data_IF_328175910671
#
_entry.id   IF_328175910671
#
_cell.length_a   1.000
_cell.length_b   1.000
_cell.length_c   1.000
_cell.angle_alpha   90.00
_cell.angle_beta   90.00
_cell.angle_gamma   90.00
#
_symmetry.space_group_name_H-M   'P 1'
#
loop_
_entity.id
_entity.type
_entity.pdbx_description
1 polymer ?
#
# COMPACT_ATOMS: atom_id res chain seq x y z
N UNK A 1 -8.67 3.30 17.41
CA UNK A 1 -8.80 1.93 17.50
C UNK A 1 -10.74 1.87 16.93
N UNK A 2 -11.20 0.63 16.18
CA UNK A 2 -12.74 0.60 15.90
C UNK A 2 -13.09 -0.86 15.76
N UNK A 3 -14.03 -0.91 17.27
CA UNK A 3 -14.21 -2.27 17.73
C UNK A 3 -14.89 -3.02 16.59
N UNK A 4 -15.70 -2.30 15.92
CA UNK A 4 -16.62 -2.83 14.63
C UNK A 4 -16.47 -1.90 13.72
N UNK A 5 -15.90 -2.27 12.51
CA UNK A 5 -16.18 -1.12 10.95
C UNK A 5 -16.09 -2.48 9.97
N UNK A 6 -17.11 -2.32 8.75
CA UNK A 6 -16.98 -2.48 7.71
C UNK A 6 -16.10 -2.68 6.95
N UNK A 7 -15.93 -3.56 6.05
CA UNK A 7 -14.64 -3.71 5.50
C UNK A 7 -15.43 -3.52 4.09
N UNK A 8 -14.24 -2.35 3.07
CA UNK A 8 -14.45 -1.95 2.52
C UNK A 8 -13.41 -2.58 1.15
N UNK A 9 -14.36 -2.31 -0.39
CA UNK A 9 -13.23 -3.10 -1.37
C UNK A 9 -11.76 -2.75 -1.10
N UNK A 10 -11.27 -2.09 -0.95
CA UNK A 10 -9.41 -2.12 -0.29
C UNK A 10 -9.39 -3.31 -0.06
N UNK A 11 -9.45 -3.84 0.64
CA UNK A 11 -9.76 -5.18 1.24
C UNK A 11 -10.03 -6.31 0.63
N UNK A 12 -11.38 -6.36 0.25
CA UNK A 12 -12.07 -7.06 -0.13
C UNK A 12 -11.67 -7.80 -2.07
N UNK A 13 -11.42 -6.58 -2.44
CA UNK A 13 -10.77 -7.04 -3.80
C UNK A 13 -9.76 -7.07 -4.22
N UNK A 14 -8.47 -7.14 -3.63
CA UNK A 14 -7.54 -7.60 -3.43
C UNK A 14 -7.59 -9.35 -3.28
N UNK A 15 -8.29 -9.83 -2.08
CA UNK A 15 -8.25 -10.94 -1.12
C UNK A 15 -9.59 -11.60 -2.42
N UNK A 16 -10.64 -11.10 -2.72
CA UNK A 16 -11.02 -12.15 -3.53
C UNK A 16 -10.40 -12.38 -5.14
N UNK A 17 -9.52 -11.50 -5.73
CA UNK A 17 -8.60 -11.61 -7.08
C UNK A 17 -8.01 -13.04 -6.84
N UNK A 18 -6.81 -12.82 -5.40
CA UNK A 18 -5.91 -13.76 -5.24
C UNK A 18 -6.56 -15.29 -4.86
N UNK A 19 -7.54 -15.14 -3.94
CA UNK A 19 -8.03 -16.34 -3.24
C UNK A 19 -9.24 -16.95 -3.60
N UNK A 20 -10.04 -15.80 -4.39
CA UNK A 20 -11.23 -16.36 -4.80
C UNK A 20 -12.39 -15.59 -3.54
N UNK A 21 -13.93 -16.07 -3.67
CA UNK A 21 -14.49 -15.53 -2.88
C UNK A 21 -14.52 -16.43 -1.53
N UNK A 22 -14.86 -16.03 -0.47
CA UNK A 22 -15.27 -16.74 0.40
C UNK A 22 -16.54 -17.13 1.05
N UNK A 23 -17.06 -18.73 1.05
CA UNK A 23 -17.81 -18.84 1.54
C UNK A 23 -18.28 -18.91 3.04
N UNK A 24 -19.82 -19.29 3.70
CA UNK A 24 -19.65 -18.71 5.25
C UNK A 24 -18.91 -20.50 5.62
N UNK A 25 -18.82 -21.48 5.54
CA UNK A 25 -18.22 -22.86 5.21
C UNK A 25 -16.20 -22.39 5.21
N UNK A 26 -15.94 -21.79 4.88
CA UNK A 26 -14.31 -22.12 4.43
C UNK A 26 -13.91 -20.61 4.79
N UNK A 27 -14.29 -19.83 4.44
CA UNK A 27 -13.62 -18.26 4.87
C UNK A 27 -12.33 -18.07 3.76
N UNK A 28 -12.24 -17.13 4.21
CA UNK A 28 -10.49 -16.54 3.27
C UNK A 28 -9.91 -18.10 3.64
N UNK A 29 -8.26 -18.32 2.95
CA UNK A 29 -7.81 -19.46 2.78
C UNK A 29 -6.30 -19.10 4.15
N UNK A 30 -6.48 -18.14 4.62
CA UNK A 30 -5.53 -17.69 5.43
C UNK A 30 -5.86 -16.62 6.64
N UNK A 31 -5.75 -16.77 7.36
CA UNK A 31 -5.95 -15.45 8.59
C UNK A 31 -5.57 -14.58 8.03
N UNK A 32 -6.89 -13.21 8.06
CA UNK A 32 -6.69 -11.52 7.45
C UNK A 32 -6.74 -10.61 9.05
N UNK A 33 -5.62 -9.69 8.76
CA UNK A 33 -5.56 -8.51 9.56
C UNK A 33 -6.01 -7.37 9.29
N UNK A 34 -7.26 -6.51 8.93
CA UNK A 34 -7.71 -5.73 8.10
C UNK A 34 -7.23 -4.53 8.99
N UNK A 35 -6.26 -3.83 8.09
CA UNK A 35 -5.46 -2.52 8.86
C UNK A 35 -6.31 -1.77 8.05
N UNK A 36 -7.07 -0.29 8.55
CA UNK A 36 -7.35 0.53 7.66
C UNK A 36 -6.81 2.02 8.31
N UNK A 37 -6.34 2.48 6.84
CA UNK A 37 -5.81 3.65 7.15
C UNK A 37 -6.49 5.10 6.21
N UNK A 38 -6.77 5.79 7.29
CA UNK A 38 -7.51 7.29 6.68
C UNK A 38 -6.17 8.00 5.70
N UNK A 39 -6.80 7.81 4.59
CA UNK A 39 -5.96 8.74 3.64
C UNK A 39 -6.83 10.25 2.96
N UNK A 40 -7.84 10.23 3.17
CA UNK A 40 -9.05 11.59 2.59
C UNK A 40 -9.39 12.43 3.73
N UNK A 41 -9.51 11.80 4.98
CA UNK A 41 -10.25 12.83 6.43
C UNK A 41 -8.83 13.56 6.69
N UNK A 42 -8.86 14.91 6.76
CA UNK A 42 -7.75 15.56 7.59
C UNK A 42 -8.09 15.19 9.49
N UNK A 43 -7.18 14.50 9.83
CA UNK A 43 -5.31 14.63 9.67
C UNK A 43 -5.21 13.30 9.17
N UNK A 44 -4.71 13.03 7.69
CA UNK A 44 -4.14 12.28 7.07
C UNK A 44 -2.80 12.02 7.91
N UNK A 45 -1.75 10.23 7.85
CA UNK A 45 -0.63 10.11 8.24
C UNK A 45 0.40 10.48 7.23
N UNK A 46 1.16 11.35 6.99
CA UNK A 46 2.73 11.70 6.46
C UNK A 46 3.42 10.29 5.96
N UNK A 47 3.88 10.12 4.78
CA UNK A 47 4.55 8.91 4.18
C UNK A 47 5.36 8.74 5.37
N UNK A 48 6.27 9.66 6.33
CA UNK A 48 7.37 9.04 7.36
C UNK A 48 6.15 8.31 8.64
N UNK A 49 5.00 9.17 8.78
CA UNK A 49 4.54 7.94 9.63
C UNK A 49 4.04 6.41 9.11
N UNK A 50 3.51 6.35 7.78
CA UNK A 50 3.20 4.79 7.23
C UNK A 50 4.46 4.49 7.48
N UNK A 51 5.65 4.63 7.00
CA UNK A 51 6.80 3.63 6.93
C UNK A 51 7.05 3.24 8.50
N UNK A 52 7.14 4.24 9.48
CA UNK A 52 7.26 4.11 10.73
C UNK A 52 6.29 2.92 11.39
N UNK A 53 5.15 3.32 11.23
CA UNK A 53 4.06 2.30 11.07
C UNK A 53 4.47 0.65 10.66
N UNK A 54 4.71 0.76 9.50
CA UNK A 54 5.28 -0.83 8.44
C UNK A 54 6.87 -1.27 9.58
N UNK A 55 7.78 -0.26 10.57
CA UNK A 55 8.51 -0.99 11.01
C UNK A 55 8.06 -1.27 11.88
N UNK A 56 7.05 -0.57 12.51
CA UNK A 56 6.36 -1.06 14.17
C UNK A 56 5.89 -2.81 14.13
N UNK A 57 5.29 -3.13 12.63
CA UNK A 57 4.49 -3.74 12.11
C UNK A 57 5.50 -4.79 12.12
N UNK A 58 6.89 -4.83 11.98
CA UNK A 58 7.83 -5.68 11.57
C UNK A 58 8.44 -6.04 13.13
N UNK A 59 8.70 -5.27 14.14
CA UNK A 59 9.09 -5.48 15.60
C UNK A 59 8.01 -6.54 15.89
N UNK A 60 6.62 -6.38 15.67
CA UNK A 60 5.65 -6.99 16.29
C UNK A 60 5.71 -9.08 15.74
N UNK A 61 6.11 -8.62 13.96
CA UNK A 61 6.44 -10.03 13.67
C UNK A 61 7.33 -10.39 14.11
N UNK A 62 8.48 -10.16 14.26
CA UNK A 62 10.07 -10.53 14.85
C UNK A 62 9.79 -10.89 15.90
N UNK A 63 8.70 -10.49 17.42
CA UNK A 63 8.68 -11.17 18.39
C UNK A 63 7.46 -12.35 18.57
N UNK A 64 6.71 -12.65 17.33
CA UNK A 64 5.89 -13.62 17.70
C UNK A 64 6.23 -14.46 17.83
N UNK A 65 5.87 -16.06 18.43
CA UNK A 65 6.75 -17.08 18.73
C UNK A 65 6.19 -18.16 18.23
N UNK A 66 5.32 -17.86 16.73
CA UNK A 66 5.31 -18.94 15.99
C UNK A 66 5.78 -18.50 14.57
N UNK A 67 6.34 -20.15 13.77
CA UNK A 67 7.05 -19.71 12.56
C UNK A 67 5.53 -19.58 11.82
N UNK A 68 5.64 -18.47 11.20
CA UNK A 68 4.33 -18.46 10.56
C UNK A 68 4.99 -17.51 9.03
N UNK A 69 4.66 -17.64 8.07
CA UNK A 69 5.21 -16.14 6.66
C UNK A 69 3.65 -15.58 6.73
N UNK A 70 4.48 -14.34 6.68
CA UNK A 70 3.29 -13.28 6.46
C UNK A 70 3.34 -12.55 5.69
N UNK A 71 2.36 -11.96 4.92
CA UNK A 71 2.39 -11.17 3.82
C UNK A 71 1.91 -9.53 4.01
N UNK A 72 2.44 -8.45 3.30
CA UNK A 72 1.66 -7.22 4.16
C UNK A 72 1.60 -6.57 2.73
N UNK A 73 -0.11 -6.46 2.46
CA UNK A 73 -0.79 -5.90 1.55
C UNK A 73 -0.39 -3.94 1.53
N UNK A 74 -0.04 -3.35 0.59
CA UNK A 74 -0.14 -1.93 0.46
C UNK A 74 -1.20 -1.96 -0.62
N UNK A 75 -2.45 -1.68 -0.53
CA UNK A 75 -3.69 -1.40 -1.43
C UNK A 75 -3.88 -0.01 -1.88
N UNK A 76 -4.66 0.19 -2.62
CA UNK A 76 -5.02 1.46 -2.94
C UNK A 76 -4.42 1.89 -4.63
N UNK A 77 -4.95 2.09 -5.82
CA UNK A 77 -4.80 3.23 -7.01
C UNK A 77 -3.64 3.76 -7.38
N UNK A 78 -2.96 3.43 -8.15
CA UNK A 78 -2.01 4.82 -8.61
C UNK A 78 -2.36 5.67 -9.13
N UNK A 79 -1.68 6.83 -9.74
CA UNK A 79 -2.05 8.03 -10.54
C UNK A 79 -3.60 7.93 -10.89
N UNK A 80 -5.23 8.71 -10.22
CA UNK A 80 -6.03 8.67 -10.72
C UNK A 80 -6.93 9.94 -10.17
N UNK A 81 -7.86 10.10 -10.32
CA UNK A 81 -8.98 11.35 -10.56
C UNK A 81 -9.71 11.27 -10.57
N UNK A 82 -10.96 10.81 -9.67
CA UNK A 82 -12.18 10.54 -10.38
C UNK A 82 -13.14 11.69 -10.53
N UNK A 83 -13.20 13.07 -9.87
CA UNK A 83 -14.27 14.04 -10.18
C UNK A 83 -12.98 15.17 -10.25
N UNK A 84 -13.94 16.54 -10.73
CA UNK A 84 -13.65 17.54 -10.32
C UNK A 84 -12.58 17.92 -11.63
N UNK A 85 -12.02 19.74 -12.09
CA UNK A 85 -11.44 19.60 -13.28
C UNK A 85 -10.62 18.98 -14.21
N UNK A 86 -9.94 17.69 -12.84
CA UNK A 86 -8.64 16.79 -13.38
C UNK A 86 -9.03 15.54 -13.63
N UNK A 87 -10.34 15.15 -13.70
CA UNK A 87 -11.32 14.01 -14.03
C UNK A 87 -10.52 12.51 -14.74
N UNK A 88 -9.97 11.92 -14.61
CA UNK A 88 -9.52 11.37 -15.41
C UNK A 88 -8.09 11.45 -15.43
N UNK A 89 -7.27 11.88 -15.09
CA UNK A 89 -6.22 12.28 -14.77
C UNK A 89 -5.20 10.88 -14.75
N UNK A 90 -4.36 10.93 -15.41
CA UNK A 90 -3.26 9.81 -15.19
C UNK A 90 -1.83 10.17 -15.28
N UNK A 91 -0.47 10.08 -14.39
CA UNK A 91 0.69 10.36 -14.92
C UNK A 91 1.33 8.93 -14.53
N UNK A 92 1.47 8.58 -16.22
CA UNK A 92 2.41 7.29 -15.78
C UNK A 92 3.58 7.54 -15.38
N UNK A 93 4.37 8.90 -15.65
CA UNK A 93 5.91 9.18 -15.69
C UNK A 93 6.07 8.93 -14.08
N UNK A 94 4.97 9.66 -13.40
CA UNK A 94 4.91 9.58 -11.73
C UNK A 94 4.72 8.37 -11.04
N UNK A 95 3.74 7.82 -11.71
CA UNK A 95 3.27 6.34 -11.11
C UNK A 95 4.81 5.18 -10.99
N UNK A 96 5.26 5.31 -12.19
CA UNK A 96 6.68 4.19 -12.13
C UNK A 96 8.08 5.01 -11.48
N UNK A 97 7.91 6.16 -11.06
CA UNK A 97 8.72 6.77 -10.35
C UNK A 97 9.12 6.58 -9.18
N UNK A 98 7.26 6.56 -8.39
CA UNK A 98 6.60 6.40 -7.41
C UNK A 98 7.30 4.74 -7.18
N UNK A 99 7.17 3.60 -7.98
CA UNK A 99 7.48 2.53 -8.04
C UNK A 99 8.95 2.47 -7.78
N UNK A 100 9.46 2.69 -8.29
CA UNK A 100 10.86 3.08 -8.80
C UNK A 100 11.15 3.00 -7.11
N UNK A 101 10.90 4.51 -6.75
CA UNK A 101 11.41 5.05 -5.25
C UNK A 101 11.13 3.48 -3.84
N UNK A 102 10.28 3.43 -4.47
CA UNK A 102 9.40 1.96 -3.41
C UNK A 102 10.59 1.48 -3.19
N UNK A 103 11.45 1.11 -3.94
CA UNK A 103 11.57 -0.21 -3.96
C UNK A 103 13.90 0.54 -3.06
N UNK A 104 13.95 1.60 -4.51
CA UNK A 104 15.39 1.93 -4.13
C UNK A 104 15.73 3.03 -2.93
N UNK A 105 14.68 3.95 -2.62
CA UNK A 105 14.84 4.97 -1.63
C UNK A 105 13.78 5.12 -0.91
N UNK A 106 12.86 4.27 -0.16
CA UNK A 106 11.78 4.40 0.51
C UNK A 106 11.69 5.67 1.28
N UNK A 107 12.65 5.78 1.90
CA UNK A 107 13.00 7.03 2.82
C UNK A 107 13.12 8.22 2.28
N UNK A 108 13.37 8.54 0.55
CA UNK A 108 13.49 9.27 0.10
C UNK A 108 11.41 9.50 -0.19
N UNK A 109 10.93 8.91 -0.37
CA UNK A 109 9.43 8.75 -1.31
C UNK A 109 8.59 9.49 0.46
N UNK A 110 9.11 8.50 1.63
CA UNK A 110 8.01 8.82 3.04
C UNK A 110 8.40 10.51 3.12
N UNK A 111 9.52 10.75 3.23
CA UNK A 111 9.28 12.65 3.13
C UNK A 111 8.70 12.98 2.11
N UNK A 112 7.79 12.91 0.64
CA UNK A 112 7.49 13.37 0.00
C UNK A 112 6.44 13.82 0.69
N UNK A 113 6.17 14.77 0.90
CA UNK A 113 4.67 16.18 1.19
C UNK A 113 3.41 15.43 0.46
N UNK A 114 2.32 15.58 1.18
CA UNK A 114 0.78 14.98 0.80
C UNK A 114 0.51 15.88 -1.00
N UNK A 115 0.84 17.00 -0.88
CA UNK A 115 0.53 18.18 -1.76
C UNK A 115 1.08 17.42 -3.14
N UNK A 116 2.28 16.55 -3.37
CA UNK A 116 2.53 16.28 -4.10
C UNK A 116 2.11 14.94 -5.00
N UNK A 117 1.49 14.27 -4.02
CA UNK A 117 0.48 12.94 -4.23
C UNK A 117 -0.39 14.05 -5.01
N UNK A 118 -1.71 14.73 -4.01
CA UNK A 118 -2.22 15.11 -4.42
C UNK A 118 -2.08 15.78 -6.33
N UNK A 119 -0.61 16.23 -6.48
CA UNK A 119 -0.80 17.40 -7.42
C UNK A 119 -0.23 16.45 -8.45
N UNK A 120 0.19 15.41 -8.66
CA UNK A 120 0.93 14.15 -9.56
C UNK A 120 0.40 13.34 -9.81
N UNK A 121 -0.46 12.73 -8.46
CA UNK A 121 -1.44 11.25 -8.64
C UNK A 121 -3.00 11.82 -8.83
N UNK A 122 -3.17 12.74 -8.27
CA UNK A 122 -4.92 13.60 -8.24
C UNK A 122 -5.10 12.82 -6.49
N UNK A 123 -6.09 13.51 -7.04
CA UNK A 123 -7.23 13.51 -5.04
C UNK A 123 -6.65 12.20 -4.58
N UNK A 124 -7.17 11.15 -5.28
CA UNK A 124 -7.41 9.49 -4.76
C UNK A 124 -6.47 8.96 -4.97
N UNK A 125 -5.34 9.41 -5.83
CA UNK A 125 -3.86 8.73 -5.82
C UNK A 125 -3.38 9.17 -4.63
N UNK A 126 -3.74 10.27 -3.09
CA UNK A 126 -2.55 9.32 -2.22
C UNK A 126 -2.88 8.81 -1.05
N UNK A 127 -3.92 7.51 -1.67
CA UNK A 127 -4.03 6.12 -1.29
C UNK A 127 -2.46 5.99 -1.66
N UNK A 128 -1.57 5.93 -2.31
CA UNK A 128 -0.15 5.47 -2.42
C UNK A 128 0.53 5.73 -1.48
N UNK A 129 0.19 6.70 -0.47
CA UNK A 129 0.96 6.82 0.97
C UNK A 129 0.92 5.60 1.99
N UNK A 130 0.01 4.70 1.73
CA UNK A 130 0.04 3.87 3.11
C UNK A 130 0.68 2.63 2.40
N UNK A 131 1.19 2.10 0.92
CA UNK A 131 1.44 1.34 0.41
C UNK A 131 3.74 1.42 0.92
N UNK A 132 3.65 3.29 2.03
CA UNK A 132 4.66 2.77 2.59
C UNK A 132 4.76 2.13 3.79
N UNK A 133 3.43 1.82 4.33
CA UNK A 133 3.31 0.82 5.56
C UNK A 133 4.11 -0.74 5.18
N UNK A 134 3.71 -1.23 4.38
CA UNK A 134 3.85 -2.47 3.21
C UNK A 134 5.69 -2.66 3.46
N UNK A 135 6.32 -0.97 2.48
CA UNK A 135 7.67 -1.58 2.47
C UNK A 135 8.43 -0.89 4.06
N UNK A 136 7.75 -0.24 4.93
CA UNK A 136 8.72 0.08 6.38
C UNK A 136 8.78 -1.25 7.12
N UNK A 137 7.89 -2.45 6.61
CA UNK A 137 7.99 -3.62 7.36
C UNK A 137 8.52 -4.35 6.84
N UNK A 138 9.22 -4.38 5.42
CA UNK A 138 10.48 -5.41 5.05
C UNK A 138 11.39 -4.31 5.60
N UNK A 139 12.09 -3.61 6.43
CA UNK A 139 13.03 -2.54 7.00
C UNK A 139 12.99 -2.97 8.52
N UNK A 140 14.53 -3.30 8.92
CA UNK A 140 14.43 -3.13 10.60
C UNK A 140 14.03 -1.84 11.09
N UNK A 141 13.65 -1.91 12.43
CA UNK A 141 13.09 -0.64 12.94
C UNK A 141 13.98 0.24 13.36
N UNK A 142 15.86 0.16 13.69
CA UNK A 142 16.48 1.13 13.62
C UNK A 142 17.44 1.35 12.60
N UNK A 143 17.59 0.45 11.38
CA UNK A 143 18.43 0.11 10.32
C UNK A 143 17.92 0.85 8.69
N UNK A 144 18.85 1.27 7.78
CA UNK A 144 18.32 1.32 6.50
C UNK A 144 17.49 0.25 6.12
N UNK A 145 16.42 1.09 4.93
CA UNK A 145 15.82 -0.37 4.24
C UNK A 145 16.60 -1.08 3.56
N UNK A 146 16.68 -2.41 3.51
CA UNK A 146 17.69 -2.86 2.14
C UNK A 146 16.99 -3.22 1.37
N UNK A 147 17.66 -2.80 0.41
CA UNK A 147 17.30 -3.26 -0.87
C UNK A 147 16.91 -4.70 -1.16
N UNK A 148 15.21 -4.39 -1.69
CA UNK A 148 14.41 -6.01 -1.45
C UNK A 148 14.57 -6.48 -3.02
N UNK A 149 14.37 -7.96 -3.21
CA UNK A 149 13.92 -8.90 -3.90
C UNK A 149 12.99 -8.37 -5.18
N UNK A 150 12.90 -7.95 -5.83
CA UNK A 150 11.66 -7.64 -6.75
C UNK A 150 11.50 -8.81 -7.97
N UNK A 151 10.42 -9.69 -6.96
CA UNK A 151 9.56 -10.88 -7.65
C UNK A 151 8.57 -10.62 -8.82
N UNK A 152 7.94 -9.37 -8.42
CA UNK A 152 7.42 -9.04 -9.54
C UNK A 152 6.39 -7.48 -9.96
N UNK A 153 6.69 -6.79 -10.81
CA UNK A 153 6.35 -5.41 -10.83
C UNK A 153 5.64 -5.51 -12.64
N UNK A 154 4.32 -4.78 -12.44
CA UNK A 154 3.14 -4.57 -13.58
C UNK A 154 3.03 -3.35 -13.11
N UNK A 155 2.25 -2.75 -14.74
CA UNK A 155 1.90 -0.94 -14.55
C UNK A 155 0.55 -1.62 -15.71
N UNK A 156 -0.13 -0.68 -15.79
CA UNK A 156 -1.50 -0.78 -16.48
C UNK A 156 -2.36 0.34 -16.40
N UNK A 157 -2.47 0.88 -17.33
CA UNK A 157 -3.89 1.39 -17.28
C UNK A 157 -5.49 1.12 -17.90
N UNK A 158 -5.92 1.11 -16.81
CA UNK A 158 -7.43 0.43 -17.72
C UNK A 158 -8.51 0.93 -18.01
N UNK A 159 -9.36 1.19 -18.79
CA UNK A 159 -10.96 1.83 -19.18
C UNK A 159 -11.22 2.73 -18.17
N UNK A 160 -11.18 2.12 -16.28
CA UNK A 160 -11.82 2.14 -15.32
C UNK A 160 -10.98 4.34 -15.13
N UNK A 161 -10.22 4.30 -15.94
CA UNK A 161 -9.40 5.65 -15.20
C UNK A 161 -8.97 5.81 -14.17
N UNK A 162 -7.73 4.34 -14.19
CA UNK A 162 -7.80 4.30 -12.64
C UNK A 162 -6.23 3.58 -12.62
N UNK A 163 -5.10 4.28 -12.68
CA UNK A 163 -3.62 3.55 -13.01
C UNK A 163 -3.72 2.59 -11.65
N UNK A 164 -3.13 1.22 -12.29
CA UNK A 164 -3.15 0.34 -11.40
C UNK A 164 -1.56 -0.32 -11.57
N UNK A 165 -0.46 -0.63 -10.29
CA UNK A 165 0.57 -1.01 -9.70
C UNK A 165 0.41 -2.43 -9.20
N UNK A 166 1.03 -3.29 -9.77
CA UNK A 166 1.34 -4.84 -8.86
C UNK A 166 2.98 -4.51 -8.64
N UNK A 167 3.50 -4.75 -7.62
CA UNK A 167 4.47 -4.80 -6.70
C UNK A 167 4.92 -6.07 -5.79
N UNK A 168 5.78 -6.95 -6.53
CA UNK A 168 5.80 -8.07 -5.04
C UNK A 168 6.98 -7.80 -4.52
N UNK A 169 7.79 -7.82 -3.64
CA UNK A 169 8.94 -7.21 -3.41
C UNK A 169 9.14 -8.60 -1.73
N UNK A 170 10.24 -9.02 -1.99
CA UNK A 170 10.97 -10.66 -1.21
C UNK A 170 12.08 -10.02 -0.05
N UNK A 171 11.72 -10.39 0.68
CA UNK A 171 13.36 -10.21 1.59
C UNK A 171 14.78 -10.62 1.28
N UNK A 172 15.81 -10.55 1.26
CA UNK A 172 16.84 -10.78 0.68
C UNK A 172 17.34 -11.75 1.39
#
# INVERSE_FOLDING_TARGET
>A
IVNKMDVDHGLTVPLSLMCGQPTPEQGWPCPVIPFAVNVVQYPVPSGQRCFNIGRAIRKAIDSYDQDINVHIWGTGGMSHQLQGARAGLINQEWDNNFLDLLIENPHGLAKKPHIDYVREAGSEGIELVMWLIARGAMSDVDGPAPLPKVAHRFYHVPASNTAVGHLILENQ
#
